data_IF_837154492419
#
_entry.id   IF_837154492419
#
_cell.length_a   1.000
_cell.length_b   1.000
_cell.length_c   1.000
_cell.angle_alpha   90.00
_cell.angle_beta   90.00
_cell.angle_gamma   90.00
#
_symmetry.space_group_name_H-M   'P 1'
#
loop_
_entity.id
_entity.type
_entity.pdbx_description
1 polymer ?
#
# COMPACT_ATOMS: atom_id res chain seq x y z
N UNK A 1 -10.17 -20.43 -2.20
CA UNK A 1 -8.72 -20.52 -2.45
C UNK A 1 -7.45 -19.55 -2.33
N UNK A 2 -6.47 -18.87 -1.63
CA UNK A 2 -5.50 -17.95 -1.12
C UNK A 2 -5.07 -17.58 -2.74
N UNK A 3 -5.59 -16.86 -3.35
CA UNK A 3 -5.31 -15.72 -4.17
C UNK A 3 -3.77 -15.21 -3.75
N UNK A 4 -2.55 -15.33 -3.95
CA UNK A 4 -1.36 -15.09 -3.59
C UNK A 4 -1.15 -13.71 -4.33
N UNK A 5 -1.64 -13.47 -5.52
CA UNK A 5 -0.97 -12.36 -5.75
C UNK A 5 -2.02 -11.05 -5.09
N UNK A 6 -3.30 -10.93 -5.25
CA UNK A 6 -4.24 -10.37 -4.02
C UNK A 6 -4.10 -10.33 -2.82
N UNK A 7 -3.23 -11.47 -2.45
CA UNK A 7 -2.51 -11.26 -0.56
C UNK A 7 -1.05 -10.22 -0.62
N UNK A 8 -0.36 -10.65 -1.73
CA UNK A 8 1.10 -10.33 -2.14
C UNK A 8 1.00 -8.75 -1.89
N UNK A 9 -0.32 -8.14 -2.75
CA UNK A 9 -0.58 -6.58 -3.41
C UNK A 9 -1.70 -6.26 -1.94
N UNK A 10 -2.06 -6.68 -1.06
CA UNK A 10 -2.35 -6.30 0.46
C UNK A 10 -1.25 -6.35 1.20
N UNK A 11 -0.43 -7.50 1.62
CA UNK A 11 0.96 -6.89 1.74
C UNK A 11 1.20 -5.73 1.62
N UNK A 12 2.00 -5.76 0.40
CA UNK A 12 2.50 -3.99 -0.33
C UNK A 12 1.93 -3.25 0.10
N UNK A 13 0.53 -2.71 0.28
CA UNK A 13 -0.39 -1.98 0.71
C UNK A 13 0.26 -1.75 2.13
N UNK A 14 0.37 -2.61 3.28
CA UNK A 14 0.01 -2.56 4.79
C UNK A 14 1.98 -2.14 4.73
N UNK A 15 2.91 -2.64 4.04
CA UNK A 15 4.04 -2.13 4.38
C UNK A 15 4.02 -0.66 4.05
N UNK A 16 3.24 0.00 3.03
CA UNK A 16 3.01 1.40 2.26
C UNK A 16 2.62 1.73 3.72
N UNK A 17 1.42 1.42 3.96
CA UNK A 17 1.12 2.36 5.35
C UNK A 17 2.12 2.44 6.10
N UNK A 18 2.80 1.29 6.55
CA UNK A 18 3.73 1.30 7.73
C UNK A 18 5.04 1.68 7.86
N UNK A 19 5.35 2.63 6.73
CA UNK A 19 6.35 3.83 6.00
C UNK A 19 5.95 4.58 6.18
N UNK A 20 4.42 5.16 5.53
CA UNK A 20 4.13 6.35 5.90
C UNK A 20 3.95 7.07 7.23
N UNK A 21 3.02 6.15 8.11
CA UNK A 21 3.24 6.30 9.56
C UNK A 21 4.82 6.54 9.97
N UNK A 22 6.14 6.04 9.93
CA UNK A 22 7.04 6.09 10.55
C UNK A 22 7.69 7.59 9.71
N UNK A 23 7.32 7.80 8.31
CA UNK A 23 7.70 8.89 7.62
C UNK A 23 7.44 10.12 8.54
N UNK A 24 5.77 9.91 8.71
CA UNK A 24 5.48 10.72 9.38
C UNK A 24 6.02 11.19 11.05
N UNK A 25 6.42 10.40 11.76
CA UNK A 25 7.51 10.64 13.06
C UNK A 25 8.36 11.38 12.82
N UNK A 26 8.86 11.43 11.68
CA UNK A 26 10.18 11.77 11.24
C UNK A 26 9.98 13.45 10.63
N UNK A 27 8.51 14.15 10.48
CA UNK A 27 8.17 14.87 10.07
C UNK A 27 8.31 15.17 8.28
N UNK A 28 8.59 13.39 7.86
CA UNK A 28 8.79 13.73 5.94
C UNK A 28 7.42 13.31 5.46
N UNK A 29 6.72 14.52 5.21
CA UNK A 29 5.02 14.79 4.95
C UNK A 29 5.38 14.04 3.55
N UNK A 30 6.44 14.65 2.59
CA UNK A 30 6.38 14.12 0.85
C UNK A 30 6.65 12.84 1.47
N UNK A 31 7.38 12.31 1.82
CA UNK A 31 7.50 10.45 1.62
C UNK A 31 6.16 10.10 2.33
N UNK A 32 5.03 9.97 3.13
CA UNK A 32 4.39 9.98 3.69
C UNK A 32 3.27 10.34 2.85
N UNK A 33 3.00 11.03 2.12
CA UNK A 33 2.35 11.22 0.86
C UNK A 33 2.43 10.61 -0.05
N UNK A 34 3.54 10.41 -0.70
CA UNK A 34 3.82 9.54 -1.67
C UNK A 34 3.88 7.77 -1.37
N UNK A 35 3.98 7.16 -0.23
CA UNK A 35 3.56 6.31 0.50
C UNK A 35 1.54 5.90 0.26
N UNK A 36 1.26 6.54 0.90
CA UNK A 36 0.23 6.49 0.76
C UNK A 36 -0.99 6.92 -0.59
N UNK A 37 -0.06 7.59 -1.10
CA UNK A 37 -0.71 7.59 -3.01
C UNK A 37 -0.23 5.91 -3.60
N UNK A 38 0.62 5.86 -3.29
CA UNK A 38 0.89 4.47 -3.71
C UNK A 38 0.73 3.05 -3.34
N UNK A 39 -0.27 3.60 -2.01
CA UNK A 39 -1.14 2.58 -1.25
C UNK A 39 -2.40 2.25 -2.19
N UNK A 40 -2.55 3.48 -2.61
CA UNK A 40 -4.12 3.83 -2.95
C UNK A 40 -4.03 3.11 -4.36
N UNK A 41 -3.12 2.89 -4.95
CA UNK A 41 -2.33 2.55 -5.85
C UNK A 41 -2.90 1.30 -6.50
N UNK A 42 -1.75 0.69 -5.02
CA UNK A 42 -1.88 -1.24 -5.00
C UNK A 42 -3.04 -1.59 -4.64
N UNK A 43 -4.17 -1.26 -3.76
CA UNK A 43 -5.37 -1.28 -3.74
C UNK A 43 -6.28 -1.17 -4.89
N UNK A 44 -5.51 0.15 -5.51
CA UNK A 44 -7.15 -0.16 -6.63
C UNK A 44 -6.41 -1.17 -7.31
N UNK A 45 -5.53 -1.38 -7.92
CA UNK A 45 -4.72 -2.55 -8.76
C UNK A 45 -5.65 -3.99 -8.02
N UNK A 46 -5.32 -4.33 -7.07
CA UNK A 46 -5.73 -5.51 -6.29
C UNK A 46 -6.83 -5.61 -6.33
N UNK A 47 -8.02 -4.37 -6.27
CA UNK A 47 -9.55 -4.42 -6.71
C UNK A 47 -10.17 -4.63 -7.95
N UNK A 48 -9.46 -4.18 -9.07
CA UNK A 48 -9.72 -4.47 -9.96
C UNK A 48 -9.13 -5.26 -10.91
N UNK A 49 -8.10 -5.83 -10.51
CA UNK A 49 -7.83 -7.04 -11.45
C UNK A 49 -7.27 -8.11 -10.84
N UNK A 50 -7.10 -8.21 -9.42
CA UNK A 50 -6.97 -8.92 -8.93
C UNK A 50 -7.60 -10.01 -7.65
N UNK A 51 -8.92 -8.88 -7.30
CA UNK A 51 -9.75 -9.57 -6.96
C UNK A 51 -11.27 -10.00 -8.02
N UNK A 52 -11.37 -11.51 -8.19
CA UNK A 52 -12.75 -11.32 -9.00
C UNK A 52 -13.48 -12.05 -7.73
#
# INVERSE_FOLDING_TARGET
MVDAPATAAAAVAVVLFGTALVAMTGREFQVAGFCFLSAALVIYVRERFLVD
#
